data_IF_606627636612
#
_entry.id   IF_606627636612
#
_cell.length_a   1.000
_cell.length_b   1.000
_cell.length_c   1.000
_cell.angle_alpha   90.00
_cell.angle_beta   90.00
_cell.angle_gamma   90.00
#
_symmetry.space_group_name_H-M   'P 1'
#
loop_
_entity.id
_entity.type
_entity.pdbx_description
1 polymer ?
#
# COMPACT_ATOMS: atom_id res chain seq x y z
N UNK A 1 15.38 -2.77 4.28
CA UNK A 1 16.64 -2.18 3.82
C UNK A 1 17.22 -0.78 4.62
N UNK A 2 15.93 -0.12 5.12
CA UNK A 2 15.96 1.18 5.91
C UNK A 2 17.07 1.25 6.99
N UNK A 3 16.92 -0.19 7.33
CA UNK A 3 17.30 -0.47 8.79
C UNK A 3 18.76 -1.24 8.50
N UNK A 4 18.49 -1.86 7.57
CA UNK A 4 19.96 -2.75 7.11
C UNK A 4 21.04 -1.99 6.18
N UNK A 5 21.18 -1.02 5.89
CA UNK A 5 21.78 -0.19 4.60
C UNK A 5 21.84 1.00 5.05
N UNK A 6 22.51 1.72 5.67
CA UNK A 6 22.17 3.04 6.61
C UNK A 6 22.50 3.79 5.35
N UNK A 7 23.37 3.87 4.25
CA UNK A 7 23.65 5.18 3.36
C UNK A 7 22.08 5.28 2.32
N UNK A 8 22.17 3.95 1.60
CA UNK A 8 20.65 3.83 1.00
C UNK A 8 19.36 4.17 1.57
N UNK A 9 19.15 3.35 3.10
CA UNK A 9 17.87 3.70 3.84
C UNK A 9 17.64 5.47 4.22
N UNK A 10 19.33 6.02 4.29
CA UNK A 10 18.57 7.57 4.51
C UNK A 10 18.26 8.37 3.26
N UNK A 11 18.71 7.78 2.30
CA UNK A 11 18.31 8.86 0.83
C UNK A 11 17.12 8.23 1.17
N UNK A 12 16.66 7.34 0.97
CA UNK A 12 15.12 6.22 0.74
C UNK A 12 14.07 6.72 1.90
N UNK A 13 14.34 7.06 3.20
CA UNK A 13 13.93 8.02 4.05
C UNK A 13 13.56 9.61 3.94
N UNK A 14 14.68 10.06 3.54
CA UNK A 14 14.28 11.80 3.09
C UNK A 14 13.67 11.90 2.08
N UNK A 15 13.32 10.90 1.06
CA UNK A 15 12.57 10.98 -0.40
C UNK A 15 10.65 10.70 0.05
N UNK A 16 11.13 9.67 1.23
CA UNK A 16 9.53 9.42 1.32
C UNK A 16 9.33 10.17 2.32
N UNK A 17 10.04 11.04 3.21
CA UNK A 17 9.14 11.48 4.27
C UNK A 17 8.74 12.98 3.64
N UNK A 18 9.42 13.24 2.17
CA UNK A 18 8.65 14.62 1.31
C UNK A 18 7.51 14.35 0.68
N UNK A 19 6.91 13.48 1.01
CA UNK A 19 6.06 12.17 0.19
C UNK A 19 6.25 11.62 -1.17
N UNK A 20 7.54 12.04 -2.12
CA UNK A 20 7.52 11.20 -2.90
C UNK A 20 7.54 9.80 -3.52
N UNK A 21 7.71 9.48 -4.19
CA UNK A 21 7.99 7.59 -4.51
C UNK A 21 9.58 7.53 -4.60
N UNK A 22 9.79 6.35 -3.51
CA UNK A 22 11.66 6.13 -4.24
C UNK A 22 11.48 5.69 -5.66
N UNK A 23 12.86 5.66 -5.61
CA UNK A 23 13.74 5.90 -7.44
C UNK A 23 13.18 3.75 -7.27
N UNK A 24 12.62 4.13 -8.63
CA UNK A 24 12.07 2.93 -9.24
C UNK A 24 13.34 1.54 -9.48
N UNK A 25 14.42 2.30 -9.48
CA UNK A 25 15.84 1.06 -9.65
C UNK A 25 15.56 0.48 -8.17
N UNK A 26 15.52 1.35 -7.21
CA UNK A 26 15.41 0.49 -6.03
C UNK A 26 14.64 -0.40 -5.53
N UNK A 27 13.29 0.13 -5.81
CA UNK A 27 12.11 -0.79 -5.92
C UNK A 27 12.01 -1.93 -6.57
N UNK A 28 12.85 -2.01 -7.91
CA UNK A 28 12.11 -2.97 -8.74
C UNK A 28 13.40 -4.31 -8.03
N UNK A 29 14.50 -4.04 -8.06
CA UNK A 29 15.88 -4.61 -7.16
C UNK A 29 14.98 -5.59 -6.10
N UNK A 30 14.54 -4.69 -5.46
CA UNK A 30 14.07 -5.38 -4.31
C UNK A 30 12.48 -6.15 -4.12
N UNK A 31 11.99 -5.92 -5.44
CA UNK A 31 11.17 -6.51 -5.66
C UNK A 31 10.87 -8.29 -6.59
N UNK A 32 12.37 -7.68 -7.12
CA UNK A 32 12.78 -8.71 -8.14
C UNK A 32 13.58 -9.98 -6.86
N UNK A 33 13.68 -9.71 -6.25
CA UNK A 33 14.60 -10.54 -4.93
C UNK A 33 13.08 -11.39 -4.22
N UNK A 34 12.32 -10.55 -3.85
CA UNK A 34 10.96 -11.10 -3.58
C UNK A 34 10.40 -12.19 -4.23
N UNK A 35 9.85 -11.46 -5.45
CA UNK A 35 9.05 -12.59 -6.86
C UNK A 35 10.35 -13.46 -7.36
N UNK A 36 11.58 -13.90 -6.96
CA UNK A 36 12.39 -14.72 -7.88
C UNK A 36 12.20 -16.19 -6.71
N UNK A 37 11.82 -15.92 -5.30
CA UNK A 37 12.02 -16.66 -4.29
C UNK A 37 11.05 -17.85 -4.46
N UNK A 38 11.34 -19.07 -4.24
CA UNK A 38 10.30 -20.26 -4.59
C UNK A 38 9.35 -20.38 -3.82
N UNK A 39 9.06 -19.43 -2.35
CA UNK A 39 8.43 -19.60 -1.22
C UNK A 39 7.83 -18.82 -1.58
N UNK A 40 7.74 -17.42 -2.37
CA UNK A 40 6.99 -16.62 -2.45
C UNK A 40 6.11 -16.61 -3.97
N UNK A 41 6.53 -17.65 -4.86
CA UNK A 41 5.68 -18.52 -5.95
C UNK A 41 3.95 -18.11 -5.81
N UNK A 42 3.46 -17.49 -6.29
CA UNK A 42 2.17 -17.15 -6.57
C UNK A 42 1.35 -16.85 -5.22
N UNK A 43 2.33 -16.23 -4.31
CA UNK A 43 1.47 -15.67 -3.05
C UNK A 43 2.04 -14.22 -2.64
N UNK A 44 2.10 -13.09 -3.99
CA UNK A 44 2.58 -11.84 -3.65
C UNK A 44 1.15 -11.03 -3.42
N UNK A 45 1.20 -10.16 -2.21
CA UNK A 45 0.20 -9.06 -2.52
C UNK A 45 1.59 -7.86 -2.52
N UNK A 46 0.86 -7.21 -3.78
CA UNK A 46 1.36 -5.74 -4.03
C UNK A 46 0.71 -4.26 -3.31
N UNK A 47 0.97 -4.19 -2.25
CA UNK A 47 0.53 -3.17 -1.43
C UNK A 47 1.09 -1.50 -1.97
N UNK A 48 0.44 -0.61 -2.79
CA UNK A 48 0.49 0.63 -3.03
C UNK A 48 2.11 0.40 -3.98
N UNK A 49 1.57 -0.51 -5.04
CA UNK A 49 2.56 -0.98 -6.06
C UNK A 49 1.81 -1.23 -7.28
N UNK A 50 2.38 -1.29 -8.65
CA UNK A 50 2.40 -0.28 -9.03
C UNK A 50 1.69 1.14 -9.23
N UNK A 51 3.07 2.39 -8.90
CA UNK A 51 2.33 3.67 -8.33
C UNK A 51 2.83 4.47 -10.36
N UNK A 52 3.05 4.17 -11.51
CA UNK A 52 3.63 4.28 -12.59
C UNK A 52 3.64 4.01 -13.65
N UNK A 53 3.41 4.31 -14.15
CA UNK A 53 3.36 3.44 -15.63
C UNK A 53 4.44 2.88 -16.15
N UNK A 54 5.72 3.20 -15.98
CA UNK A 54 7.05 2.15 -15.69
C UNK A 54 7.10 0.94 -14.89
N UNK A 55 6.46 1.66 -13.41
CA UNK A 55 6.28 0.22 -12.69
C UNK A 55 6.16 -0.64 -12.85
N UNK A 56 4.62 -0.17 -14.02
CA UNK A 56 3.84 -1.13 -14.56
C UNK A 56 4.45 -2.16 -15.49
N UNK A 57 4.96 -1.91 -16.73
CA UNK A 57 6.23 -2.29 -17.45
C UNK A 57 7.11 -3.23 -16.48
N UNK A 58 7.92 -2.54 -15.75
CA UNK A 58 8.66 -3.10 -14.54
C UNK A 58 8.41 -4.75 -13.93
N UNK A 59 6.99 -4.39 -13.51
CA UNK A 59 6.12 -5.79 -12.98
C UNK A 59 6.31 -6.96 -13.95
N UNK A 60 5.13 -6.06 -15.17
CA UNK A 60 5.19 -7.20 -16.34
C UNK A 60 6.29 -8.07 -16.48
N UNK A 61 7.51 -7.68 -16.49
CA UNK A 61 8.48 -7.85 -17.25
C UNK A 61 8.67 -8.83 -16.53
N UNK A 62 9.07 -8.78 -14.84
CA UNK A 62 9.51 -9.34 -13.24
C UNK A 62 8.46 -10.41 -13.57
N UNK A 63 7.19 -10.05 -13.41
CA UNK A 63 6.65 -11.65 -13.28
C UNK A 63 6.92 -12.62 -14.16
N UNK A 64 6.44 -11.97 -15.63
CA UNK A 64 7.18 -12.97 -16.71
C UNK A 64 8.10 -13.75 -16.54
N UNK A 65 9.26 -12.90 -16.25
CA UNK A 65 10.41 -13.88 -15.92
C UNK A 65 10.58 -14.76 -15.00
N UNK A 66 9.55 -14.84 -14.03
CA UNK A 66 9.47 -15.61 -13.41
C UNK A 66 7.84 -16.58 -13.47
N UNK A 67 7.37 -16.60 -14.53
CA UNK A 67 6.17 -17.08 -14.69
C UNK A 67 5.07 -17.48 -14.10
N UNK A 68 4.85 -15.80 -13.52
CA UNK A 68 3.75 -15.20 -12.81
C UNK A 68 2.73 -14.47 -13.08
N UNK A 69 2.04 -14.17 -12.92
CA UNK A 69 0.64 -13.18 -13.63
C UNK A 69 -0.03 -12.51 -11.98
N UNK A 70 -0.97 -11.48 -12.31
CA UNK A 70 -1.57 -11.00 -11.72
C UNK A 70 -2.97 -11.32 -12.06
N UNK A 71 -3.30 -11.84 -10.84
CA UNK A 71 -4.54 -12.73 -11.15
C UNK A 71 -6.03 -11.61 -10.38
N UNK A 72 -5.69 -10.67 -9.31
CA UNK A 72 -6.62 -9.51 -9.41
C UNK A 72 -5.99 -8.17 -9.03
N UNK A 73 -7.03 -7.10 -8.84
CA UNK A 73 -6.37 -5.69 -8.76
C UNK A 73 -7.73 -5.17 -7.85
N UNK A 74 -7.19 -4.67 -6.86
CA UNK A 74 -8.32 -4.37 -5.63
C UNK A 74 -7.89 -2.60 -5.46
N UNK A 75 -8.81 -1.40 -6.00
CA UNK A 75 -8.75 -0.42 -6.00
C UNK A 75 -9.97 0.47 -4.96
N UNK A 76 -9.28 0.55 -3.68
CA UNK A 76 -10.09 1.21 -2.52
C UNK A 76 -10.26 2.61 -2.80
N UNK A 77 -11.49 3.08 -2.99
CA UNK A 77 -11.97 4.26 -3.06
C UNK A 77 -12.33 4.61 -1.68
N UNK A 78 -12.02 6.39 -1.37
CA UNK A 78 -11.50 6.59 -0.11
C UNK A 78 -11.90 8.24 -0.46
N UNK A 79 -12.71 8.70 0.63
CA UNK A 79 -13.16 10.39 0.77
C UNK A 79 -11.49 10.73 1.27
N UNK A 80 -11.61 11.85 0.43
CA UNK A 80 -9.79 12.49 0.91
C UNK A 80 -10.04 12.84 2.33
N UNK A 81 -11.18 13.51 2.87
CA UNK A 81 -11.40 14.00 4.29
C UNK A 81 -11.62 12.52 5.20
N UNK A 82 -11.70 11.49 5.11
CA UNK A 82 -11.07 10.46 5.75
C UNK A 82 -9.60 9.98 5.78
N UNK A 83 -9.24 10.01 4.41
CA UNK A 83 -8.00 9.98 4.61
C UNK A 83 -6.76 10.40 4.88
N UNK A 84 -7.13 12.08 5.32
CA UNK A 84 -6.35 13.14 5.58
C UNK A 84 -7.03 12.58 7.63
N UNK A 85 -7.50 12.49 8.14
CA UNK A 85 -8.00 11.72 9.06
C UNK A 85 -7.33 10.55 9.44
N UNK A 86 -7.11 9.62 8.59
CA UNK A 86 -6.67 8.38 8.81
C UNK A 86 -5.16 8.30 8.93
N UNK A 87 -5.10 9.37 7.99
CA UNK A 87 -3.19 9.72 7.82
C UNK A 87 -2.46 10.80 9.20
N UNK A 88 -3.30 11.48 9.10
CA UNK A 88 -3.49 12.76 10.77
C UNK A 88 -3.18 12.26 11.93
N UNK A 89 -4.56 11.23 12.54
CA UNK A 89 -4.87 10.83 13.04
C UNK A 89 -4.36 9.40 13.68
N UNK A 90 -3.18 9.10 12.75
CA UNK A 90 -2.28 7.81 13.14
C UNK A 90 -1.20 7.74 14.43
N UNK A 91 -1.64 7.02 15.29
CA UNK A 91 -0.66 6.75 15.95
C UNK A 91 0.13 5.26 16.31
N UNK A 92 1.53 5.10 16.35
CA UNK A 92 2.10 3.61 16.43
C UNK A 92 2.49 3.40 17.73
N UNK A 93 2.62 2.20 18.78
CA UNK A 93 3.17 2.00 19.61
C UNK A 93 4.90 1.64 18.92
N UNK A 94 5.62 2.41 19.89
CA UNK A 94 7.20 1.90 19.15
C UNK A 94 7.79 0.50 19.95
N UNK A 95 6.78 -0.15 21.07
CA UNK A 95 7.35 -1.43 21.52
C UNK A 95 6.33 -2.75 20.99
N UNK A 96 5.21 -2.37 20.85
CA UNK A 96 4.45 -3.56 20.30
C UNK A 96 3.95 -3.23 19.35
N UNK A 97 4.38 -2.26 18.46
CA UNK A 97 4.23 -1.92 16.81
C UNK A 97 2.51 -2.00 16.22
N UNK A 98 1.76 -1.74 17.43
CA UNK A 98 0.53 -1.64 16.97
C UNK A 98 -0.01 -0.15 16.53
N UNK A 99 -0.72 -0.15 15.68
CA UNK A 99 -1.27 1.19 15.07
C UNK A 99 -2.58 1.26 15.65
N UNK A 100 -2.54 2.68 15.82
CA UNK A 100 -3.88 2.96 16.38
C UNK A 100 -4.63 4.12 15.65
N UNK A 101 -5.18 4.58 15.62
CA UNK A 101 -6.13 6.25 14.85
C UNK A 101 -6.88 7.07 16.02
N UNK A 102 -6.18 8.41 15.91
CA UNK A 102 -6.64 9.17 17.58
C UNK A 102 -8.25 9.54 17.31
N UNK A 103 -8.90 9.17 15.85
CA UNK A 103 -10.33 9.71 15.67
C UNK A 103 -11.13 8.19 15.73
N UNK A 104 -10.31 6.98 14.89
CA UNK A 104 -11.43 5.85 14.47
C UNK A 104 -11.09 4.64 15.57
N UNK A 105 -9.74 4.62 16.27
CA UNK A 105 -9.24 3.30 16.92
C UNK A 105 -8.79 4.10 17.88
N UNK A 106 -9.17 4.83 18.65
CA UNK A 106 -7.57 5.75 19.81
C UNK A 106 -7.15 4.56 20.77
N UNK A 107 -6.23 4.82 21.10
CA UNK A 107 -5.38 3.96 22.35
C UNK A 107 -6.01 3.61 23.60
N UNK A 108 -5.98 2.60 24.37
CA UNK A 108 -6.68 2.79 25.72
C UNK A 108 -6.49 1.32 26.01
N UNK A 109 -6.90 1.11 27.77
CA UNK A 109 -6.86 0.65 28.41
C UNK A 109 -7.18 -1.22 27.74
N UNK A 110 -7.76 -1.35 27.18
CA UNK A 110 -8.11 -2.50 26.74
C UNK A 110 -7.92 -2.63 25.23
N UNK A 111 -7.34 -2.06 24.51
CA UNK A 111 -6.60 -2.65 23.17
C UNK A 111 -5.02 -2.40 23.38
N UNK A 112 -4.46 -1.62 24.39
CA UNK A 112 -3.07 -0.90 24.64
C UNK A 112 -2.41 -1.14 25.46
N UNK A 113 -1.76 -2.21 25.98
CA UNK A 113 -0.96 -2.76 27.34
C UNK A 113 0.73 -1.88 28.23
N UNK A 114 1.20 -1.23 26.79
CA UNK A 114 2.15 -0.24 26.47
C UNK A 114 1.93 0.66 27.22
N UNK A 115 3.45 1.56 27.64
CA UNK A 115 3.24 2.99 28.00
C UNK A 115 2.93 3.98 27.37
N UNK A 116 1.98 4.80 27.57
CA UNK A 116 1.62 6.08 26.51
C UNK A 116 2.79 6.32 26.25
N UNK A 117 3.77 6.79 26.51
CA UNK A 117 5.11 7.46 26.50
C UNK A 117 5.61 6.44 24.85
N UNK A 118 5.61 5.81 24.63
CA UNK A 118 5.90 5.11 23.59
C UNK A 118 4.79 5.17 22.69
N UNK A 119 3.53 5.84 22.78
CA UNK A 119 2.53 6.37 21.18
C UNK A 119 3.44 7.36 20.07
N UNK A 120 3.73 7.16 18.82
CA UNK A 120 4.29 8.12 18.80
C UNK A 120 3.67 8.35 17.22
N UNK A 121 3.42 9.90 16.68
CA UNK A 121 3.49 9.81 15.70
C UNK A 121 4.15 10.01 14.49
N UNK A 122 4.38 9.66 13.34
CA UNK A 122 5.06 9.42 12.28
C UNK A 122 5.61 11.17 11.75
N UNK A 123 6.80 11.06 11.43
CA UNK A 123 7.10 12.67 10.58
C UNK A 123 6.74 12.71 9.57
N UNK A 124 6.31 11.81 9.04
CA UNK A 124 5.25 12.34 7.47
C UNK A 124 3.81 12.23 7.52
N UNK A 125 3.32 12.22 8.80
CA UNK A 125 1.96 11.91 8.42
C UNK A 125 1.25 13.48 8.88
N UNK A 126 1.68 14.43 8.50
CA UNK A 126 1.15 16.08 8.46
C UNK A 126 0.81 16.31 6.91
N UNK A 127 0.16 17.23 6.99
CA UNK A 127 -1.13 17.90 5.90
C UNK A 127 0.14 18.23 4.55
N UNK A 128 1.21 19.35 4.90
CA UNK A 128 1.76 19.71 3.57
C UNK A 128 2.70 17.76 2.77
N UNK A 129 2.74 16.39 3.72
CA UNK A 129 3.30 15.76 3.67
C UNK A 129 1.88 14.67 2.11
N UNK A 130 0.71 14.88 3.34
CA UNK A 130 -0.09 14.27 2.86
C UNK A 130 -1.21 15.46 1.13
N UNK A 131 -0.73 16.40 0.67
CA UNK A 131 -0.92 17.17 -0.58
C UNK A 131 -0.34 16.89 -1.38
N UNK A 132 0.92 16.99 -1.22
CA UNK A 132 1.84 16.21 -2.08
C UNK A 132 2.14 14.75 -2.99
N UNK A 133 1.55 13.92 -1.62
CA UNK A 133 1.08 12.69 -2.22
C UNK A 133 -0.32 12.58 -2.68
N UNK A 134 -1.12 13.32 -2.42
CA UNK A 134 -2.31 13.56 -3.31
C UNK A 134 -1.98 13.57 -5.05
N UNK A 135 -1.60 15.12 -5.14
CA UNK A 135 -0.81 15.11 -6.41
C UNK A 135 0.12 14.24 -7.11
N UNK A 136 0.84 13.64 -6.42
CA UNK A 136 1.69 12.59 -6.64
C UNK A 136 0.74 11.72 -7.43
N UNK A 137 -0.30 11.25 -6.47
CA UNK A 137 -0.86 10.08 -6.41
C UNK A 137 -2.33 10.82 -8.01
N UNK A 138 -2.41 12.21 -8.22
CA UNK A 138 -3.23 12.51 -9.37
C UNK A 138 -2.48 12.20 -10.64
N UNK A 139 -1.10 12.75 -10.70
CA UNK A 139 -0.19 13.00 -11.62
C UNK A 139 0.59 11.58 -12.19
N UNK A 140 0.54 9.96 -11.35
CA UNK A 140 1.43 9.39 -11.34
C UNK A 140 0.40 8.08 -11.15
N UNK A 141 -0.62 7.76 -9.89
CA UNK A 141 -1.00 7.15 -9.99
C UNK A 141 -2.14 6.70 -10.57
N UNK A 142 -3.04 7.82 -11.12
CA UNK A 142 -4.24 7.54 -11.70
C UNK A 142 -3.99 7.24 -13.38
N UNK A 143 -2.77 7.08 -13.92
CA UNK A 143 -3.24 6.74 -15.20
C UNK A 143 -2.60 5.19 -15.21
N UNK A 144 -2.14 4.41 -13.73
CA UNK A 144 -2.03 3.25 -13.39
C UNK A 144 -3.25 2.35 -13.41
N UNK A 145 -4.45 3.38 -12.78
CA UNK A 145 -5.73 2.61 -12.60
C UNK A 145 -6.23 2.40 -13.87
N UNK A 146 -6.41 3.65 -14.88
CA UNK A 146 -6.70 3.49 -16.11
C UNK A 146 -6.16 2.48 -17.47
N UNK A 147 -4.99 2.20 -16.90
CA UNK A 147 -4.47 1.22 -17.53
C UNK A 147 -5.11 -0.68 -16.20
N UNK A 148 -5.39 -0.56 -15.58
CA UNK A 148 -5.81 -1.74 -14.76
C UNK A 148 -7.66 -1.90 -15.16
N UNK A 149 -8.14 -0.85 -14.84
CA UNK A 149 -9.74 -0.86 -15.34
C UNK A 149 -9.91 -1.86 -16.47
N UNK A 150 -9.25 -1.86 -17.95
CA UNK A 150 -9.43 -2.86 -18.64
C UNK A 150 -9.12 -4.43 -18.43
N UNK A 151 -8.77 -4.44 -16.77
CA UNK A 151 -8.09 -5.98 -16.84
C UNK A 151 -9.83 -6.43 -15.92
N UNK A 152 -10.36 -7.79 -17.14
CA UNK A 152 -11.61 -8.37 -16.17
C UNK A 152 -11.67 -8.65 -14.54
N UNK A 153 -10.19 -8.56 -14.30
CA UNK A 153 -10.18 -8.82 -13.04
C UNK A 153 -9.70 -7.52 -12.21
N UNK A 154 -10.39 -6.46 -12.46
CA UNK A 154 -10.36 -5.24 -11.67
C UNK A 154 -11.41 -5.23 -10.78
N UNK A 155 -11.05 -5.03 -9.57
CA UNK A 155 -12.46 -4.52 -8.51
C UNK A 155 -12.42 -3.57 -7.73
N UNK A 156 -13.23 -2.35 -8.04
CA UNK A 156 -12.95 -1.23 -6.99
C UNK A 156 -14.15 -1.36 -5.32
N UNK A 157 -13.98 -1.40 -4.97
CA UNK A 157 -14.36 -1.49 -3.72
C UNK A 157 -14.47 0.04 -2.44
N UNK A 158 -15.63 0.04 -1.63
CA UNK A 158 -15.81 1.33 -0.87
C UNK A 158 -15.08 1.41 0.15
N UNK A 159 -14.01 1.91 0.02
CA UNK A 159 -12.45 2.02 1.49
C UNK A 159 -13.32 2.88 2.40
N UNK A 160 -14.30 3.67 2.13
CA UNK A 160 -14.97 4.44 3.67
C UNK A 160 -15.48 3.26 4.64
N UNK A 161 -15.77 2.08 4.20
CA UNK A 161 -16.65 1.28 4.67
C UNK A 161 -15.91 0.87 6.49
N UNK A 162 -15.89 0.27 7.32
CA UNK A 162 -15.33 -0.56 8.25
C UNK A 162 -14.56 -1.90 7.93
N UNK A 163 -13.27 -1.64 8.16
CA UNK A 163 -12.53 -2.48 7.86
C UNK A 163 -12.82 -4.27 7.81
N UNK A 164 -13.80 -4.32 8.93
CA UNK A 164 -14.50 -5.68 8.50
C UNK A 164 -15.39 -6.07 7.64
N UNK A 165 -16.09 -4.95 6.90
CA UNK A 165 -16.90 -4.70 5.83
C UNK A 165 -15.63 -5.02 4.37
N UNK A 166 -14.83 -4.02 4.54
CA UNK A 166 -14.33 -4.16 3.05
C UNK A 166 -13.10 -5.79 3.25
N UNK A 167 -12.94 -6.39 4.31
CA UNK A 167 -12.35 -7.30 4.55
C UNK A 167 -13.18 -8.65 3.74
N UNK A 168 -14.40 -8.66 4.23
CA UNK A 168 -15.81 -9.69 4.03
C UNK A 168 -15.71 -9.53 2.63
N UNK A 169 -16.07 -8.39 1.85
CA UNK A 169 -16.13 -7.84 0.33
C UNK A 169 -15.17 -8.56 -0.99
N UNK A 170 -13.76 -7.94 -0.01
CA UNK A 170 -12.40 -8.83 -0.54
C UNK A 170 -11.81 -10.08 -0.62
N UNK A 171 -12.89 -11.01 0.56
CA UNK A 171 -12.96 -12.40 0.89
C UNK A 171 -13.81 -13.07 -0.22
N UNK A 172 -15.00 -12.79 -0.22
CA UNK A 172 -16.08 -13.23 -1.21
C UNK A 172 -15.39 -12.86 -3.03
N UNK A 173 -15.38 -11.62 -3.39
CA UNK A 173 -14.17 -11.86 -4.43
C UNK A 173 -13.46 -12.49 -4.71
N UNK A 174 -12.34 -12.99 -3.59
CA UNK A 174 -11.43 -13.66 -4.00
C UNK A 174 -11.93 -15.20 -3.93
N UNK A 175 -12.88 -15.60 -3.12
CA UNK A 175 -13.96 -17.25 -3.41
C UNK A 175 -14.71 -17.18 -4.74
N UNK A 176 -14.75 -16.32 -5.57
CA UNK A 176 -14.82 -16.33 -6.54
C UNK A 176 -13.79 -16.20 -8.17
N UNK A 177 -12.78 -15.83 -7.80
CA UNK A 177 -11.67 -16.34 -8.49
C UNK A 177 -11.22 -17.55 -8.74
N UNK A 178 -11.37 -18.38 -9.84
CA UNK A 178 -11.07 -19.83 -10.22
C UNK A 178 -9.47 -19.98 -10.57
N UNK A 179 -9.29 -19.20 -10.97
CA UNK A 179 -7.75 -19.47 -10.82
C UNK A 179 -6.65 -19.14 -9.65
N UNK A 180 -6.80 -19.69 -8.41
CA UNK A 180 -5.83 -19.28 -7.03
C UNK A 180 -4.84 -20.20 -7.50
N UNK A 181 -4.14 -20.55 -8.76
CA UNK A 181 -2.63 -20.96 -8.57
C UNK A 181 -2.01 -19.89 -9.09
N UNK A 182 -2.33 -18.31 -9.22
CA UNK A 182 -1.66 -17.60 -9.73
C UNK A 182 -1.90 -16.23 -8.85
N UNK A 183 -1.63 -16.13 -7.57
CA UNK A 183 -1.87 -14.81 -6.83
C UNK A 183 -0.99 -13.87 -6.67
N UNK A 184 -1.41 -12.99 -7.35
CA UNK A 184 -0.52 -12.05 -7.22
C UNK A 184 -1.89 -10.74 -7.19
N UNK A 185 -2.01 -9.77 -5.59
CA UNK A 185 -2.99 -9.14 -5.51
C UNK A 185 -1.99 -7.40 -5.72
N UNK A 186 -2.77 -6.38 -6.61
CA UNK A 186 -2.47 -5.03 -6.27
C UNK A 186 -3.69 -4.26 -5.63
N UNK A 187 -3.16 -3.68 -4.48
CA UNK A 187 -3.60 -3.12 -3.53
C UNK A 187 -3.50 -1.61 -4.15
N UNK A 188 -4.81 -0.52 -4.45
CA UNK A 188 -4.33 0.21 -4.75
C UNK A 188 -5.51 1.75 -3.92
N UNK A 189 -5.16 2.62 -3.38
CA UNK A 189 -6.01 3.78 -3.10
C UNK A 189 -6.24 5.37 -4.19
N UNK A 190 -7.75 4.68 -4.62
CA UNK A 190 -8.45 6.06 -5.18
C UNK A 190 -8.81 7.27 -4.21
N UNK A 191 -8.25 8.64 -4.31
CA UNK A 191 -8.91 9.57 -3.70
C UNK A 191 -10.26 10.22 -4.26
N UNK A 192 -11.19 9.86 -3.88
CA UNK A 192 -12.15 10.77 -4.61
C UNK A 192 -12.71 12.23 -4.06
N UNK A 193 -12.29 13.31 -4.78
CA UNK A 193 -12.53 14.68 -4.61
C UNK A 193 -13.57 15.02 -3.51
#
# INVERSE_FOLDING_TARGET
EIKFNKELGIEIESIINQGHLAPDKIVNSLLEKVISDPQNFNRLIFDGYPRNLLQIASLKQLLNKFNQKISAVFSLKVNKGIITKRITGRIICTKCLKIFNEYYDPPNNSNHSCDEKLLKKRSDDNLETILNRFNTYANETNPVLDYYKKYANFYEIDGNMKIGEIYNEIEAILKNIRDWHYVCFIYMFLFEN
#
